data_IF_442627448777
#
_entry.id   IF_442627448777
#
_cell.length_a   1.000
_cell.length_b   1.000
_cell.length_c   1.000
_cell.angle_alpha   90.00
_cell.angle_beta   90.00
_cell.angle_gamma   90.00
#
_symmetry.space_group_name_H-M   'P 1'
#
loop_
_entity.id
_entity.type
_entity.pdbx_description
1 polymer ?
#
# COMPACT_ATOMS: atom_id res chain seq x y z
N UNK A 1 -35.91 3.45 4.77
CA UNK A 1 -34.80 2.38 4.60
C UNK A 1 -33.62 2.74 4.11
N UNK A 2 -32.90 2.04 5.31
CA UNK A 2 -31.29 2.56 5.06
C UNK A 2 -30.35 2.08 3.73
N UNK A 3 -29.94 3.15 2.88
CA UNK A 3 -29.31 2.23 1.70
C UNK A 3 -27.54 2.23 2.85
N UNK A 4 -27.37 0.60 2.42
CA UNK A 4 -26.07 0.13 2.94
C UNK A 4 -25.21 0.20 1.77
N UNK A 5 -24.60 1.63 1.72
CA UNK A 5 -23.48 1.85 1.30
C UNK A 5 -22.42 0.76 1.28
N UNK A 6 -21.71 0.39 0.19
CA UNK A 6 -20.63 -1.13 0.71
C UNK A 6 -19.47 -0.17 1.29
N UNK A 7 -18.38 -1.13 1.24
CA UNK A 7 -17.36 -0.71 2.32
C UNK A 7 -16.28 0.32 1.68
N UNK A 8 -16.55 0.93 0.04
CA UNK A 8 -15.82 1.94 -0.31
C UNK A 8 -16.38 3.48 -0.80
N UNK A 9 -17.33 3.34 0.14
CA UNK A 9 -18.08 4.93 0.54
C UNK A 9 -17.63 5.69 1.54
N UNK A 10 -15.87 6.10 1.04
CA UNK A 10 -15.19 7.09 2.13
C UNK A 10 -14.33 7.42 0.91
N UNK A 11 -13.76 8.75 1.07
CA UNK A 11 -13.19 9.22 -0.08
C UNK A 11 -11.78 9.14 -0.13
N UNK A 12 -11.14 8.10 0.25
CA UNK A 12 -9.93 7.57 -0.13
C UNK A 12 -9.36 6.85 -1.37
N UNK A 13 -8.16 7.48 -2.21
CA UNK A 13 -7.82 6.96 -3.31
C UNK A 13 -7.39 5.65 -2.79
N UNK A 14 -7.79 4.50 -4.19
CA UNK A 14 -7.22 3.05 -4.12
C UNK A 14 -6.97 2.49 -5.08
N UNK A 15 -5.35 2.29 -5.18
CA UNK A 15 -4.68 2.09 -6.26
C UNK A 15 -4.70 0.28 -6.69
N UNK A 16 -5.34 -0.13 -7.59
CA UNK A 16 -5.36 -1.22 -7.78
C UNK A 16 -4.43 -2.36 -9.19
N UNK A 17 -3.59 -3.27 -8.41
CA UNK A 17 -2.49 -3.68 -9.55
C UNK A 17 -3.44 -5.10 -9.84
N UNK A 18 -4.68 -5.19 -9.97
CA UNK A 18 -5.21 -6.42 -10.44
C UNK A 18 -4.85 -7.27 -11.46
N UNK A 19 -4.90 -6.12 -12.86
CA UNK A 19 -4.97 -6.37 -14.21
C UNK A 19 -3.09 -6.78 -14.53
N UNK A 20 -2.58 -6.81 -13.65
CA UNK A 20 -0.93 -7.46 -13.76
C UNK A 20 -0.85 -8.72 -13.68
N UNK A 21 -1.19 -9.17 -12.63
CA UNK A 21 -1.44 -10.76 -12.49
C UNK A 21 -0.33 -11.00 -11.20
N UNK A 22 -0.05 -12.31 -11.11
CA UNK A 22 1.31 -12.77 -10.72
C UNK A 22 2.44 -11.62 -10.86
N UNK A 23 3.08 -11.09 -10.45
CA UNK A 23 4.57 -10.14 -10.97
C UNK A 23 5.56 -10.40 -9.91
N UNK A 24 7.17 -9.62 -10.30
CA UNK A 24 7.90 -10.25 -9.40
C UNK A 24 7.48 -9.22 -8.15
N UNK A 25 8.19 -9.42 -6.84
CA UNK A 25 8.37 -7.94 -5.88
C UNK A 25 9.04 -7.15 -6.54
N UNK A 26 10.14 -7.63 -7.44
CA UNK A 26 10.97 -5.88 -8.04
C UNK A 26 10.02 -5.04 -9.14
N UNK A 27 9.14 -6.22 -10.04
CA UNK A 27 8.01 -4.98 -10.45
C UNK A 27 7.30 -4.43 -9.90
N UNK A 28 6.51 -4.73 -8.77
CA UNK A 28 5.47 -4.74 -7.95
C UNK A 28 6.53 -3.29 -7.15
N UNK A 29 7.44 -3.16 -6.90
CA UNK A 29 8.39 -1.96 -6.01
C UNK A 29 8.27 -1.06 -7.41
N UNK A 30 8.54 -1.12 -8.84
CA UNK A 30 8.73 -0.12 -9.40
C UNK A 30 7.33 0.66 -9.87
N UNK A 31 6.34 -0.22 -9.66
CA UNK A 31 4.67 0.09 -10.27
C UNK A 31 4.42 1.27 -9.34
N UNK A 32 4.84 0.59 -7.83
CA UNK A 32 4.31 1.54 -6.32
C UNK A 32 4.76 2.68 -6.70
N UNK A 33 6.37 3.15 -7.14
CA UNK A 33 7.15 4.01 -7.44
C UNK A 33 6.66 5.08 -8.13
N UNK A 34 6.42 4.36 -9.47
CA UNK A 34 5.82 5.13 -10.48
C UNK A 34 4.43 5.83 -10.68
N UNK A 35 3.22 4.64 -10.05
CA UNK A 35 2.11 5.50 -9.29
C UNK A 35 1.89 6.45 -8.47
N UNK A 36 3.73 6.66 -7.55
CA UNK A 36 3.84 7.63 -6.42
C UNK A 36 4.13 8.67 -7.11
N UNK A 37 4.75 8.80 -7.83
CA UNK A 37 5.47 10.03 -8.74
C UNK A 37 4.08 10.32 -9.56
N UNK A 38 3.33 9.74 -10.40
CA UNK A 38 2.23 10.24 -11.09
C UNK A 38 1.37 10.93 -9.92
N UNK A 39 0.89 10.66 -8.27
CA UNK A 39 0.38 11.12 -7.92
C UNK A 39 0.59 12.67 -7.20
N UNK A 40 2.16 12.92 -7.95
CA UNK A 40 2.91 13.76 -7.21
C UNK A 40 2.67 14.88 -7.61
N UNK A 41 3.01 14.25 -9.56
CA UNK A 41 3.25 15.40 -10.61
C UNK A 41 1.80 15.57 -11.35
N UNK A 42 1.44 14.49 -11.71
CA UNK A 42 0.22 14.78 -12.11
C UNK A 42 -1.14 15.10 -11.55
N UNK A 43 -1.41 15.05 -10.36
CA UNK A 43 -2.48 14.84 -9.80
C UNK A 43 -2.17 15.90 -8.30
N UNK A 44 -0.93 16.56 -8.51
CA UNK A 44 -0.73 17.58 -7.17
C UNK A 44 -0.41 17.01 -5.83
N UNK A 45 -0.68 15.36 -5.93
CA UNK A 45 -0.85 15.13 -4.17
C UNK A 45 0.38 15.22 -3.42
N UNK A 46 0.19 15.99 -2.29
CA UNK A 46 1.52 16.75 -1.50
C UNK A 46 1.55 16.01 -0.18
N UNK A 47 0.36 15.48 0.41
CA UNK A 47 0.18 14.67 1.78
C UNK A 47 -0.40 13.19 1.42
N UNK A 48 0.09 12.32 2.40
CA UNK A 48 -0.51 11.60 2.37
C UNK A 48 -0.71 10.91 4.05
N UNK A 49 -2.03 10.56 4.56
CA UNK A 49 -1.91 10.45 6.05
C UNK A 49 -2.13 8.62 6.23
N UNK A 50 -1.23 8.06 6.60
CA UNK A 50 -1.47 6.38 7.20
C UNK A 50 -2.08 5.26 6.05
N UNK A 51 -1.04 5.81 4.80
CA UNK A 51 -1.18 5.25 3.41
C UNK A 51 -0.29 2.99 4.18
N UNK A 52 -1.85 2.55 3.61
CA UNK A 52 -1.45 0.90 4.13
C UNK A 52 -0.72 0.51 2.12
N UNK A 53 -0.03 -0.79 2.69
CA UNK A 53 -0.15 -1.38 1.33
C UNK A 53 -0.46 -2.73 1.64
N UNK A 54 -1.23 -3.35 1.25
CA UNK A 54 -1.29 -5.02 1.44
C UNK A 54 -1.28 -5.91 0.62
N UNK A 55 -0.35 -6.28 0.25
CA UNK A 55 0.73 -7.93 -0.48
C UNK A 55 -0.07 -8.69 -0.35
N UNK A 56 -0.09 -9.48 -1.12
CA UNK A 56 -0.77 -10.86 -1.49
C UNK A 56 0.93 -12.00 -1.90
N UNK A 57 1.75 -12.04 -0.78
CA UNK A 57 2.83 -12.67 -0.89
C UNK A 57 2.53 -14.32 -1.84
N UNK A 58 2.72 -14.24 -2.72
CA UNK A 58 2.37 -15.41 -3.56
C UNK A 58 4.12 -16.20 -4.24
N UNK A 59 4.04 -17.59 -4.58
CA UNK A 59 5.06 -18.01 -5.53
C UNK A 59 4.48 -17.75 -6.69
N UNK A 60 5.56 -18.65 -7.98
CA UNK A 60 5.63 -18.19 -9.41
C UNK A 60 4.17 -18.72 -9.89
N UNK A 61 3.89 -19.47 -9.22
CA UNK A 61 2.11 -19.81 -10.06
C UNK A 61 1.32 -19.40 -9.13
N UNK A 62 1.45 -18.41 -8.50
CA UNK A 62 0.22 -17.58 -7.88
C UNK A 62 -0.35 -17.71 -6.28
N UNK A 63 -0.02 -18.78 -5.56
CA UNK A 63 -0.23 -19.67 -4.66
C UNK A 63 0.63 -18.84 -3.08
N UNK A 64 -0.51 -18.85 -2.50
CA UNK A 64 -0.57 -18.02 -1.14
C UNK A 64 0.81 -18.41 -0.36
N UNK A 65 1.55 -17.72 -0.33
CA UNK A 65 2.82 -18.33 1.01
C UNK A 65 2.87 -17.21 2.01
N UNK A 66 3.32 -18.46 3.37
CA UNK A 66 3.03 -17.62 4.78
C UNK A 66 4.98 -17.53 5.03
N UNK A 67 4.81 -15.43 4.64
CA UNK A 67 6.22 -15.20 5.03
C UNK A 67 6.79 -15.32 6.44
N UNK A 68 8.26 -15.77 6.71
CA UNK A 68 8.97 -16.35 7.62
C UNK A 68 9.73 -15.39 8.16
N UNK A 69 9.86 -14.77 9.22
CA UNK A 69 10.97 -13.83 9.92
C UNK A 69 12.13 -14.91 9.76
N UNK A 70 13.41 -14.29 9.62
CA UNK A 70 15.19 -14.78 10.01
C UNK A 70 14.92 -15.66 11.15
N UNK A 71 14.77 -15.23 12.33
CA UNK A 71 14.72 -15.32 13.80
C UNK A 71 13.53 -16.57 13.87
N UNK A 72 12.60 -17.18 13.42
CA UNK A 72 11.30 -17.92 13.00
C UNK A 72 10.14 -16.88 13.17
N UNK A 73 9.21 -18.05 12.99
CA UNK A 73 7.87 -17.52 13.43
C UNK A 73 7.25 -16.67 12.07
N UNK A 74 5.97 -16.61 11.81
CA UNK A 74 4.72 -16.01 10.50
C UNK A 74 4.51 -15.01 10.79
N UNK A 75 4.80 -13.98 10.09
CA UNK A 75 4.65 -12.88 9.44
C UNK A 75 3.41 -12.52 8.86
N UNK A 76 2.09 -11.70 9.54
CA UNK A 76 1.22 -11.32 8.98
C UNK A 76 1.13 -9.79 8.37
N UNK A 77 1.81 -9.45 9.26
CA UNK A 77 2.03 -8.03 9.43
C UNK A 77 3.52 -6.77 9.81
N UNK A 78 4.17 -6.06 9.11
CA UNK A 78 5.25 -5.46 8.94
C UNK A 78 4.47 -4.21 9.56
N UNK A 79 5.06 -3.17 10.52
CA UNK A 79 5.36 -1.99 10.66
C UNK A 79 6.75 -1.36 10.14
N UNK A 80 5.91 -0.03 9.76
CA UNK A 80 7.64 0.33 8.89
C UNK A 80 7.84 1.51 9.88
N UNK A 81 8.52 1.73 10.49
CA UNK A 81 9.05 3.21 11.51
C UNK A 81 9.72 3.66 10.38
N UNK A 82 9.58 4.02 9.30
CA UNK A 82 10.47 4.81 8.13
C UNK A 82 10.52 6.03 8.57
N UNK A 83 11.16 6.89 8.91
CA UNK A 83 10.94 8.19 9.81
C UNK A 83 10.17 9.29 9.17
N UNK A 84 9.24 9.17 10.73
CA UNK A 84 7.92 10.53 10.61
C UNK A 84 9.22 11.48 10.62
N UNK A 85 9.42 12.52 9.84
CA UNK A 85 9.67 13.76 9.56
C UNK A 85 9.08 14.68 10.56
N UNK A 86 9.53 15.41 11.83
CA UNK A 86 8.20 16.09 12.93
C UNK A 86 7.56 16.99 11.91
N UNK A 87 6.49 16.48 11.70
CA UNK A 87 5.03 17.32 11.71
C UNK A 87 5.35 18.42 11.89
N UNK A 88 5.65 19.56 11.23
CA UNK A 88 5.64 20.93 11.22
C UNK A 88 3.83 21.58 11.73
N UNK A 89 4.26 21.09 13.72
CA UNK A 89 3.03 21.44 14.65
C UNK A 89 3.31 23.52 14.63
N UNK A 90 2.36 24.18 13.24
CA UNK A 90 2.45 25.52 13.25
C UNK A 90 0.69 25.20 13.88
N UNK A 91 0.80 25.73 15.04
CA UNK A 91 -0.60 25.97 15.82
C UNK A 91 -0.76 27.22 15.23
N UNK A 92 -1.78 27.31 14.58
CA UNK A 92 -2.78 28.87 14.26
C UNK A 92 -3.85 28.97 14.92
#
# INVERSE_FOLDING_TARGET
MKNRRGPFDSGVLTISYKELGTISIEEQIHALVEDGKALKEIYNVQFVKAARVKLFVTNEYGEIIKVRRPGGGYIHYMDTHHYRPACLDYDL
#
